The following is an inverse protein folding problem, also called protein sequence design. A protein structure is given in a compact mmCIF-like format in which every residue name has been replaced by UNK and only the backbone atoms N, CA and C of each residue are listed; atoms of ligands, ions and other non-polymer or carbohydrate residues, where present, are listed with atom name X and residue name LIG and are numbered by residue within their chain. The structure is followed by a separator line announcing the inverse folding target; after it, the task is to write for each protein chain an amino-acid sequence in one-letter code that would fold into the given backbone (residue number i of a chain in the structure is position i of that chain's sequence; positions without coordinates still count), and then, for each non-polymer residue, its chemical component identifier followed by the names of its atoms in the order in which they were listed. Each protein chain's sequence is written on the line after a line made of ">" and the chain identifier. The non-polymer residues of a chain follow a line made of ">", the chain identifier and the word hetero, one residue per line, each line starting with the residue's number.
data_IF_315082315332
#
_entry.id   IF_315082315332
#
_cell.length_a   1.000
_cell.length_b   1.000
_cell.length_c   1.000
_cell.angle_alpha   90.00
_cell.angle_beta   90.00
_cell.angle_gamma   90.00
#
_symmetry.space_group_name_H-M   'P 1'
#
loop_
_entity.id
_entity.type
_entity.pdbx_description
1 polymer ?
#
# COMPACT_ATOMS: atom_id res chain seq x y z
N UNK A 1 15.78 -25.74 -15.31
CA UNK A 1 14.77 -26.15 -15.08
C UNK A 1 14.29 -24.29 -15.60
N UNK A 2 14.54 -24.32 -16.96
CA UNK A 2 14.38 -22.92 -17.53
C UNK A 2 12.19 -22.55 -17.81
N UNK A 3 11.87 -21.99 -16.18
CA UNK A 3 10.63 -21.45 -16.43
C UNK A 3 10.57 -20.14 -16.79
N UNK A 4 9.53 -19.70 -17.19
CA UNK A 4 9.11 -18.11 -17.57
C UNK A 4 9.42 -17.91 -16.72
N UNK A 5 10.37 -16.75 -16.89
CA UNK A 5 10.72 -15.16 -15.68
C UNK A 5 9.25 -14.84 -15.46
N UNK A 6 8.39 -14.28 -16.22
CA UNK A 6 7.31 -13.97 -16.01
C UNK A 6 6.19 -15.02 -15.04
N UNK A 7 6.46 -16.28 -15.24
CA UNK A 7 5.88 -16.97 -14.36
C UNK A 7 6.17 -17.47 -13.18
N UNK A 8 7.66 -17.22 -13.09
CA UNK A 8 8.30 -16.92 -11.76
C UNK A 8 7.85 -15.72 -10.88
N UNK A 9 7.93 -14.73 -11.19
CA UNK A 9 7.83 -13.33 -10.90
C UNK A 9 5.46 -13.73 -10.51
N UNK A 10 5.34 -13.99 -11.33
CA UNK A 10 3.96 -14.16 -10.64
C UNK A 10 3.67 -15.14 -9.26
N UNK A 11 4.12 -15.99 -9.36
CA UNK A 11 4.04 -17.34 -8.01
C UNK A 11 4.50 -16.47 -6.99
N UNK A 12 6.06 -15.41 -7.07
CA UNK A 12 6.33 -15.05 -5.90
C UNK A 12 5.31 -14.04 -5.75
N UNK A 13 5.07 -13.27 -6.29
CA UNK A 13 3.40 -12.20 -6.17
C UNK A 13 2.46 -12.77 -5.53
N UNK A 14 2.04 -14.63 -6.16
CA UNK A 14 0.88 -15.21 -5.06
C UNK A 14 1.32 -15.42 -4.05
N UNK A 15 2.66 -16.21 -3.87
CA UNK A 15 3.04 -16.42 -2.46
C UNK A 15 2.90 -15.43 -1.52
N UNK A 16 3.61 -14.09 -1.68
CA UNK A 16 3.49 -12.97 -0.77
C UNK A 16 2.34 -12.68 -0.17
N UNK A 17 1.29 -12.81 -1.08
CA UNK A 17 -0.34 -12.48 -0.73
C UNK A 17 -0.41 -13.37 0.24
N UNK A 18 -0.66 -14.17 0.38
CA UNK A 18 -0.48 -15.75 0.86
C UNK A 18 0.09 -15.32 2.26
N UNK A 19 -0.49 -15.26 3.76
CA UNK A 19 -0.74 -14.90 4.85
C UNK A 19 -0.22 -16.42 5.29
N UNK A 20 1.25 -15.98 6.32
CA UNK A 20 2.08 -17.26 6.65
C UNK A 20 3.29 -17.69 5.70
N UNK A 21 2.97 -17.49 4.63
CA UNK A 21 3.91 -18.05 3.30
C UNK A 21 5.14 -17.02 3.03
N UNK A 22 5.78 -16.17 3.82
CA UNK A 22 6.88 -15.07 4.14
C UNK A 22 7.91 -15.90 3.78
N UNK A 23 8.14 -16.56 4.63
CA UNK A 23 9.74 -17.21 4.21
C UNK A 23 9.57 -18.05 3.29
N UNK A 24 8.90 -18.77 2.90
CA UNK A 24 8.88 -19.61 1.55
C UNK A 24 8.12 -18.48 0.16
N UNK A 25 7.98 -17.25 0.65
CA UNK A 25 8.57 -16.59 -0.86
C UNK A 25 9.99 -15.81 -0.87
N UNK A 26 10.23 -15.09 0.47
CA UNK A 26 11.99 -15.47 0.57
C UNK A 26 12.79 -16.38 -0.26
N UNK A 27 12.18 -17.23 0.11
CA UNK A 27 13.41 -18.65 -0.04
C UNK A 27 13.57 -18.51 -2.16
N UNK A 28 11.83 -18.49 -2.36
CA UNK A 28 12.04 -18.92 -3.80
C UNK A 28 12.57 -17.42 -4.51
N UNK A 29 12.48 -16.51 -4.08
CA UNK A 29 13.39 -15.17 -4.12
C UNK A 29 14.52 -15.62 -4.27
N UNK A 30 15.62 -15.74 -3.12
CA UNK A 30 16.75 -15.94 -3.40
C UNK A 30 17.51 -17.04 -4.10
N UNK A 31 16.50 -17.94 -4.54
CA UNK A 31 16.75 -19.10 -5.56
C UNK A 31 17.18 -18.18 -7.04
N UNK A 32 15.65 -17.81 -7.14
CA UNK A 32 15.88 -16.94 -7.94
C UNK A 32 16.75 -15.82 -8.56
N UNK A 33 17.16 -15.09 -7.61
CA UNK A 33 18.27 -14.22 -7.56
C UNK A 33 19.71 -14.25 -8.06
N UNK A 34 19.72 -15.62 -8.16
CA UNK A 34 20.98 -16.40 -8.09
C UNK A 34 21.41 -16.52 -9.82
N UNK A 35 20.11 -17.08 -10.33
CA UNK A 35 20.00 -17.32 -11.39
C UNK A 35 20.01 -15.64 -12.37
N UNK A 36 19.37 -14.83 -11.68
CA UNK A 36 19.14 -13.54 -12.24
C UNK A 36 20.33 -12.75 -12.53
N UNK A 37 21.36 -12.70 -11.34
CA UNK A 37 22.46 -12.77 -11.21
C UNK A 37 23.43 -12.77 -12.23
N UNK A 38 23.65 -14.56 -12.28
CA UNK A 38 24.29 -14.74 -13.47
C UNK A 38 23.80 -14.85 -15.20
N UNK A 39 22.53 -14.21 -14.98
CA UNK A 39 22.08 -13.86 -16.35
C UNK A 39 22.11 -12.61 -16.42
N UNK A 40 22.35 -11.51 -15.70
CA UNK A 40 22.76 -9.79 -15.53
C UNK A 40 21.23 -9.46 -16.04
N UNK A 41 20.29 -10.06 -15.61
CA UNK A 41 19.29 -9.31 -15.62
C UNK A 41 18.25 -8.26 -14.58
N UNK A 42 19.31 -7.01 -14.72
CA UNK A 42 19.23 -6.05 -13.61
C UNK A 42 17.51 -5.97 -13.55
N UNK A 43 16.90 -5.62 -14.32
CA UNK A 43 15.43 -5.10 -14.31
C UNK A 43 14.70 -5.88 -13.02
N UNK A 44 15.21 -7.27 -13.67
CA UNK A 44 14.32 -8.24 -12.33
C UNK A 44 14.96 -8.32 -11.26
N UNK A 45 16.10 -8.07 -11.10
CA UNK A 45 16.99 -8.08 -9.88
C UNK A 45 16.57 -6.65 -9.28
N UNK A 46 16.25 -5.67 -9.54
CA UNK A 46 15.20 -4.29 -9.02
C UNK A 46 13.97 -5.08 -8.93
N UNK A 47 13.15 -5.87 -9.65
CA UNK A 47 11.92 -6.31 -9.37
C UNK A 47 12.01 -7.36 -7.89
N UNK A 48 13.00 -8.09 -7.82
CA UNK A 48 13.13 -9.46 -6.55
C UNK A 48 13.19 -8.52 -5.22
N UNK A 49 13.88 -7.60 -5.31
CA UNK A 49 14.51 -6.45 -4.24
C UNK A 49 12.81 -5.86 -3.74
N UNK A 50 12.10 -5.27 -4.70
CA UNK A 50 11.35 -5.28 -4.32
C UNK A 50 9.74 -5.82 -3.51
N UNK A 51 10.14 -6.89 -4.28
CA UNK A 51 9.09 -8.41 -3.64
C UNK A 51 9.77 -8.96 -2.41
N UNK A 52 11.45 -8.23 -1.91
CA UNK A 52 11.43 -8.78 -0.41
C UNK A 52 10.70 -7.56 0.38
N UNK A 53 11.05 -6.24 0.15
CA UNK A 53 10.62 -5.59 0.87
C UNK A 53 8.90 -5.30 0.98
N UNK A 54 8.60 -5.72 -0.14
CA UNK A 54 6.83 -6.05 0.36
C UNK A 54 6.69 -7.41 1.51
N UNK A 55 7.76 -8.60 1.26
CA UNK A 55 7.16 -9.62 2.23
C UNK A 55 7.54 -8.78 3.42
N UNK A 56 8.35 -7.94 3.65
CA UNK A 56 8.85 -7.86 5.08
C UNK A 56 7.95 -6.55 5.67
N UNK A 57 7.54 -5.60 4.43
CA UNK A 57 6.20 -5.04 4.90
C UNK A 57 5.21 -5.93 5.14
N UNK A 58 4.88 -7.03 5.00
CA UNK A 58 3.62 -7.64 5.46
C UNK A 58 3.75 -8.54 6.73
N UNK A 59 5.18 -8.68 6.79
CA UNK A 59 5.59 -9.05 8.54
C UNK A 59 5.50 -7.93 9.24
N UNK A 60 5.75 -6.71 9.16
CA UNK A 60 5.40 -5.56 9.74
C UNK A 60 4.26 -5.45 10.15
N UNK A 61 3.16 -5.58 8.88
CA UNK A 61 1.41 -4.95 9.43
C UNK A 61 0.80 -6.39 9.73
N UNK A 62 1.44 -7.42 9.54
CA UNK A 62 0.87 -8.57 10.85
C UNK A 62 1.05 -8.64 11.99
N UNK A 63 2.49 -7.89 12.49
CA UNK A 63 3.08 -8.05 13.57
C UNK A 63 2.14 -6.97 14.60
N UNK A 64 1.95 -5.85 13.98
CA UNK A 64 1.21 -4.33 13.69
C UNK A 64 -0.32 -5.00 14.28
N UNK A 65 -0.71 -5.84 13.68
CA UNK A 65 -2.36 -6.07 13.78
C UNK A 65 -2.58 -7.02 14.94
N UNK A 66 -1.50 -7.68 15.68
CA UNK A 66 -1.57 -8.28 16.68
C UNK A 66 -1.91 -7.52 18.41
N UNK A 67 -3.19 -7.98 18.83
CA UNK A 67 -3.24 -7.59 20.05
C UNK A 67 -2.16 -7.30 20.98
N UNK A 68 -0.70 -7.99 21.13
CA UNK A 68 0.54 -7.52 22.13
C UNK A 68 1.46 -7.59 20.70
N UNK A 69 1.86 -6.34 19.59
CA UNK A 69 3.06 -6.65 18.72
C UNK A 69 4.15 -6.32 19.55
N UNK A 70 5.12 -7.47 18.49
CA UNK A 70 6.36 -7.34 19.02
C UNK A 70 6.97 -6.47 17.98
N UNK A 71 7.61 -5.27 18.89
CA UNK A 71 8.53 -4.17 18.37
C UNK A 71 9.35 -4.27 17.92
N UNK A 72 10.47 -5.45 18.53
CA UNK A 72 11.64 -5.82 18.06
C UNK A 72 11.44 -6.51 16.14
N UNK A 73 10.57 -7.41 16.51
CA UNK A 73 10.28 -7.95 15.27
C UNK A 73 10.26 -6.57 13.90
N UNK A 74 8.67 -5.53 14.32
CA UNK A 74 8.58 -4.55 13.42
C UNK A 74 9.69 -4.01 12.78
N UNK A 75 10.94 -3.12 14.14
CA UNK A 75 12.08 -2.65 13.71
C UNK A 75 12.93 -3.31 12.85
N UNK A 76 12.75 -5.11 13.00
CA UNK A 76 14.16 -5.93 12.18
C UNK A 76 13.04 -5.93 10.66
N UNK A 77 11.85 -6.10 10.87
CA UNK A 77 10.95 -5.61 9.37
C UNK A 77 11.50 -4.81 8.24
N UNK A 78 11.29 -3.27 9.40
CA UNK A 78 11.32 -2.29 8.65
C UNK A 78 13.20 -1.63 8.13
N UNK A 79 14.11 -2.48 8.73
CA UNK A 79 15.48 -2.91 8.30
C UNK A 79 15.88 -3.47 7.16
N UNK A 80 14.80 -4.49 6.94
CA UNK A 80 14.85 -5.54 6.15
C UNK A 80 14.15 -4.09 4.87
N UNK A 81 13.34 -3.62 5.05
CA UNK A 81 12.72 -3.08 3.99
C UNK A 81 13.58 -2.29 3.24
N UNK A 82 14.53 -1.15 4.48
CA UNK A 82 15.26 -0.19 3.82
C UNK A 82 16.69 -0.73 3.24
N UNK A 83 17.23 -2.04 3.65
CA UNK A 83 18.11 -3.05 2.96
C UNK A 83 17.92 -3.26 1.62
N UNK A 84 16.36 -4.09 1.05
CA UNK A 84 16.16 -3.93 -0.42
C UNK A 84 15.82 -3.04 -1.03
N UNK A 85 15.04 -1.48 -0.67
CA UNK A 85 14.49 -0.49 -1.12
C UNK A 85 15.90 0.33 -1.39
N UNK A 86 16.75 0.30 -0.78
CA UNK A 86 17.88 0.89 -1.46
C UNK A 86 18.84 0.48 -2.15
N UNK A 87 18.78 -1.15 -1.92
CA UNK A 87 19.62 -2.36 -2.76
C UNK A 87 18.97 -2.05 -4.22
N UNK A 88 17.58 -2.12 -4.45
CA UNK A 88 17.03 -1.51 -5.80
C UNK A 88 17.22 -0.32 -5.99
N UNK A 89 17.46 0.89 -5.29
CA UNK A 89 17.22 2.02 -5.89
C UNK A 89 19.11 2.16 -6.39
N UNK A 90 19.94 1.50 -5.70
CA UNK A 90 21.41 1.22 -6.25
C UNK A 90 21.39 0.94 -7.26
N UNK A 91 20.86 -0.52 -7.67
CA UNK A 91 20.76 -0.96 -8.89
C UNK A 91 20.34 0.03 -10.39
N UNK A 92 19.15 0.11 -10.05
CA UNK A 92 18.69 1.15 -10.62
C UNK A 92 19.59 2.67 -11.30
N UNK A 93 19.96 3.22 -10.09
CA UNK A 93 21.04 4.30 -10.57
C UNK A 93 22.59 3.54 -11.40
N UNK A 94 22.89 2.54 -10.77
CA UNK A 94 23.88 1.95 -11.40
C UNK A 94 24.30 1.07 -12.86
N UNK A 95 23.45 0.69 -13.22
CA UNK A 95 22.63 0.19 -14.69
C UNK A 95 21.59 1.31 -15.41
N UNK A 96 21.41 2.52 -14.87
CA UNK A 96 20.34 3.66 -16.00
C UNK A 96 19.17 3.17 -16.13
N UNK A 97 18.57 2.60 -15.30
CA UNK A 97 17.27 1.73 -15.33
C UNK A 97 16.04 2.92 -14.94
N UNK A 98 15.96 3.81 -15.96
CA UNK A 98 15.36 5.13 -15.70
C UNK A 98 13.72 4.40 -15.92
N UNK A 99 13.29 3.39 -16.44
CA UNK A 99 11.68 3.74 -16.44
C UNK A 99 11.43 2.97 -14.92
N UNK A 100 12.42 2.58 -13.89
CA UNK A 100 12.44 1.84 -12.57
C UNK A 100 12.25 3.08 -11.69
N UNK A 101 12.82 4.41 -11.81
CA UNK A 101 12.80 5.69 -11.17
C UNK A 101 11.65 6.05 -10.20
N UNK A 102 10.39 6.19 -11.12
CA UNK A 102 9.29 6.12 -9.81
C UNK A 102 8.54 5.18 -9.37
N UNK A 103 9.11 4.06 -9.49
CA UNK A 103 8.77 2.96 -9.05
C UNK A 103 10.00 2.81 -7.74
N UNK A 104 10.93 2.94 -7.79
CA UNK A 104 12.13 3.45 -6.55
C UNK A 104 11.16 4.39 -5.42
N UNK A 105 10.66 5.17 -6.00
CA UNK A 105 10.31 6.31 -5.29
C UNK A 105 9.15 5.98 -4.52
N UNK A 106 8.52 5.22 -5.14
CA UNK A 106 6.99 4.69 -4.34
C UNK A 106 7.44 3.78 -3.05
N UNK A 107 8.74 3.20 -3.16
CA UNK A 107 9.23 2.37 -2.53
C UNK A 107 9.89 2.97 -1.13
N UNK A 108 11.00 3.79 -1.33
CA UNK A 108 11.12 4.98 -0.81
C UNK A 108 10.13 5.11 0.14
N UNK A 109 9.37 6.40 -0.62
CA UNK A 109 8.61 7.26 0.42
C UNK A 109 7.43 6.24 1.34
N UNK A 110 7.60 5.16 1.48
CA UNK A 110 6.87 3.94 1.71
C UNK A 110 7.33 2.82 2.99
N UNK A 111 9.13 2.95 2.60
CA UNK A 111 10.01 3.06 3.79
C UNK A 111 9.91 4.06 4.56
N UNK A 112 10.08 5.23 4.27
CA UNK A 112 10.60 6.63 5.13
C UNK A 112 9.11 6.85 6.05
N UNK A 113 7.65 6.27 5.51
CA UNK A 113 6.56 6.20 5.93
C UNK A 113 6.77 5.77 7.25
N UNK A 114 7.21 4.15 7.38
CA UNK A 114 7.32 3.42 8.21
C UNK A 114 8.33 3.96 9.45
N UNK A 115 9.63 4.23 8.81
CA UNK A 115 10.40 4.91 10.18
C UNK A 115 9.65 6.60 10.40
N UNK A 116 8.65 6.74 9.93
CA UNK A 116 7.83 8.16 10.56
C UNK A 116 8.84 9.16 10.36
N UNK A 117 9.46 9.25 9.27
CA UNK A 117 10.61 10.21 8.59
C UNK A 117 8.72 11.01 7.30
N UNK A 118 8.01 11.81 7.30
CA UNK A 118 7.13 11.84 6.87
C UNK A 118 7.24 12.78 5.80
N UNK A 119 8.17 13.81 5.86
CA UNK A 119 8.65 14.82 5.19
C UNK A 119 9.78 14.04 3.85
N UNK A 120 10.73 13.41 4.62
CA UNK A 120 11.03 12.40 3.37
C UNK A 120 9.62 11.15 2.50
N UNK A 121 9.48 11.18 2.92
CA UNK A 121 8.14 10.11 2.61
C UNK A 121 7.87 10.86 1.69
N UNK A 122 6.87 12.63 1.73
CA UNK A 122 6.29 13.06 1.06
C UNK A 122 7.25 13.96 -0.32
N UNK A 123 8.35 13.71 0.28
CA UNK A 123 9.51 14.12 -0.86
C UNK A 123 9.24 12.78 -1.93
N UNK A 124 9.87 11.73 -1.70
CA UNK A 124 9.75 10.69 -2.80
C UNK A 124 8.16 10.40 -3.19
N UNK A 125 7.39 10.46 -2.57
CA UNK A 125 5.82 10.52 -3.64
C UNK A 125 5.58 11.23 -4.35
N UNK A 126 6.58 12.89 -4.29
CA UNK A 126 6.02 13.88 -4.82
C UNK A 126 7.17 13.98 -6.25
N UNK A 127 8.46 13.69 -5.93
CA UNK A 127 9.41 12.99 -6.77
C UNK A 127 8.90 12.02 -8.14
N UNK A 128 8.46 11.05 -7.09
CA UNK A 128 7.75 9.84 -8.25
C UNK A 128 6.53 9.91 -8.89
N UNK A 129 5.78 10.80 -8.53
CA UNK A 129 4.59 11.54 -9.23
C UNK A 129 5.05 12.57 -10.58
N UNK A 130 5.97 13.33 -9.98
CA UNK A 130 6.68 14.53 -10.94
C UNK A 130 7.27 13.81 -12.32
N UNK A 131 7.61 12.57 -12.57
CA UNK A 131 8.46 11.73 -13.25
C UNK A 131 6.74 11.28 -14.46
N UNK A 132 5.50 11.54 -13.83
CA UNK A 132 4.41 10.82 -14.58
C UNK A 132 3.67 12.33 -14.69
N UNK A 133 4.18 13.62 -14.61
CA UNK A 133 3.89 14.82 -15.30
C UNK A 133 3.79 14.84 -17.16
N UNK A 134 2.59 15.30 -17.41
CA UNK A 134 1.92 15.06 -19.07
C UNK A 134 2.26 13.65 -19.70
N UNK A 135 1.94 12.37 -18.43
CA UNK A 135 1.62 10.99 -18.81
C UNK A 135 0.31 10.90 -18.53
N UNK A 136 -0.40 10.28 -19.20
CA UNK A 136 -1.29 9.24 -18.91
C UNK A 136 -1.09 8.03 -18.27
N UNK A 137 -0.76 8.04 -16.96
CA UNK A 137 -0.38 6.73 -16.13
C UNK A 137 -0.77 6.56 -14.95
N UNK A 138 -2.10 5.60 -14.32
CA UNK A 138 -2.30 4.65 -13.67
C UNK A 138 -1.83 5.05 -12.21
N UNK A 139 -0.39 4.92 -12.27
CA UNK A 139 0.68 4.72 -11.58
C UNK A 139 1.05 6.18 -10.89
N UNK A 140 0.47 7.38 -11.18
CA UNK A 140 0.54 8.64 -10.96
C UNK A 140 -0.37 8.34 -9.28
N UNK A 141 -1.97 7.40 -9.90
CA UNK A 141 -2.80 7.72 -8.38
C UNK A 141 -2.35 6.50 -7.44
N UNK A 142 -1.86 5.74 -8.02
CA UNK A 142 -0.97 4.96 -6.54
C UNK A 142 -0.74 5.80 -5.37
N UNK A 143 0.33 6.52 -6.00
CA UNK A 143 1.12 7.53 -5.60
C UNK A 143 1.21 8.45 -4.43
N UNK A 144 -0.29 9.06 -5.32
CA UNK A 144 -1.14 10.41 -4.89
C UNK A 144 -1.99 10.06 -3.44
N UNK A 145 -2.17 8.35 -3.31
CA UNK A 145 -3.01 7.75 -2.23
C UNK A 145 -1.84 7.29 -1.39
N UNK A 146 -0.88 7.23 -1.25
CA UNK A 146 0.29 6.98 -0.34
C UNK A 146 0.84 8.82 -0.06
N UNK A 147 0.71 9.95 -1.04
CA UNK A 147 1.31 10.85 -0.71
C UNK A 147 -0.03 11.63 0.50
N UNK A 148 -1.17 11.69 0.13
CA UNK A 148 -2.45 11.69 0.94
C UNK A 148 -2.61 11.53 2.24
N UNK A 149 -2.01 10.25 2.34
CA UNK A 149 -1.90 9.74 3.92
C UNK A 149 -0.76 9.96 4.62
N UNK A 150 0.36 10.35 4.23
CA UNK A 150 1.56 11.04 4.11
C UNK A 150 1.49 12.35 4.66
N UNK A 151 1.01 13.45 4.06
CA UNK A 151 0.53 14.01 3.81
C UNK A 151 -0.02 14.85 5.41
N UNK A 152 -1.24 14.26 5.60
CA UNK A 152 -2.02 13.85 6.99
C UNK A 152 -1.64 13.64 7.87
N UNK A 153 -0.40 12.82 7.92
CA UNK A 153 0.93 12.20 9.41
C UNK A 153 1.84 13.35 9.38
N UNK A 154 1.99 14.05 8.35
CA UNK A 154 2.84 15.07 7.80
C UNK A 154 2.20 16.41 8.71
N UNK A 155 0.96 16.46 9.37
CA UNK A 155 0.03 17.94 9.52
C UNK A 155 -0.81 18.34 8.92
N UNK A 156 -1.05 18.32 7.32
CA UNK A 156 -1.09 18.68 6.07
C UNK A 156 -2.60 17.87 6.11
N UNK A 157 -3.51 18.05 7.13
CA UNK A 157 -4.73 17.48 7.24
C UNK A 157 -5.32 17.91 6.28
N UNK A 158 -5.96 18.66 5.72
CA UNK A 158 -7.09 19.11 4.96
C UNK A 158 -6.88 19.34 3.34
N UNK A 159 -5.26 19.25 3.06
CA UNK A 159 -5.05 18.97 1.87
C UNK A 159 -4.65 17.37 1.68
N UNK A 160 -4.11 16.59 2.44
CA UNK A 160 -4.47 15.31 3.00
C UNK A 160 -5.58 14.53 2.33
N UNK A 161 -6.69 14.74 3.34
CA UNK A 161 -8.26 14.57 3.08
C UNK A 161 -8.48 15.23 1.41
N UNK A 162 -8.64 16.17 0.91
CA UNK A 162 -9.27 16.75 -0.20
C UNK A 162 -8.06 15.49 -1.22
N UNK A 163 -7.16 15.33 -1.22
CA UNK A 163 -6.36 14.10 -1.92
C UNK A 163 -6.62 12.88 -2.08
N UNK A 164 -6.89 12.18 -0.83
CA UNK A 164 -7.02 10.80 -0.81
C UNK A 164 -8.70 10.96 -1.45
N UNK A 165 -9.71 12.02 -1.46
CA UNK A 165 -10.93 11.65 -1.41
C UNK A 165 -11.25 11.56 -3.28
N UNK A 166 -10.11 12.84 -3.87
CA UNK A 166 -10.31 13.33 -5.33
C UNK A 166 -9.19 11.92 -5.68
N UNK A 167 -8.04 11.30 -4.96
CA UNK A 167 -7.76 10.10 -5.66
C UNK A 167 -8.62 9.12 -5.88
N UNK A 168 -9.27 8.84 -5.35
CA UNK A 168 -10.61 7.65 -4.57
C UNK A 168 -11.17 7.51 -5.77
N UNK A 169 -11.90 8.81 -6.23
CA UNK A 169 -12.66 9.33 -7.09
C UNK A 169 -12.23 9.26 -8.44
N UNK A 170 -10.99 9.93 -8.82
CA UNK A 170 -9.95 9.41 -10.01
C UNK A 170 -10.09 8.30 -10.47
N UNK A 171 -9.89 7.00 -9.22
CA UNK A 171 -9.84 5.78 -9.81
C UNK A 171 -11.13 5.32 -10.79
N UNK A 172 -12.08 5.80 -10.72
CA UNK A 172 -13.16 5.66 -11.78
C UNK A 172 -13.81 6.37 -13.01
N UNK A 173 -13.06 7.65 -13.00
CA UNK A 173 -13.14 8.39 -13.95
C UNK A 173 -12.04 8.92 -14.49
N UNK A 174 -10.47 8.51 -14.31
CA UNK A 174 -9.51 8.81 -14.97
C UNK A 174 -9.24 7.36 -16.00
N UNK A 175 -9.29 7.82 -17.51
CA UNK A 175 -9.00 6.49 -18.35
C UNK A 175 -8.16 5.89 -18.20
N UNK A 176 -7.00 6.05 -17.76
CA UNK A 176 -5.50 5.38 -17.58
C UNK A 176 -6.11 4.13 -16.27
N UNK A 177 -6.88 4.40 -15.35
CA UNK A 177 -7.38 4.31 -14.05
C UNK A 177 -8.81 2.95 -14.89
N UNK A 178 -9.48 3.67 -15.45
CA UNK A 178 -10.77 2.31 -16.01
C UNK A 178 -9.98 1.08 -16.88
N UNK A 179 -8.98 1.64 -17.41
CA UNK A 179 -7.86 0.78 -18.79
C UNK A 179 -7.65 -0.20 -17.88
N UNK A 180 -6.86 0.45 -16.33
CA UNK A 180 -6.44 -0.77 -15.58
C UNK A 180 -7.43 -2.12 -14.96
N UNK A 181 -8.15 -1.42 -15.05
CA UNK A 181 -9.95 -1.44 -14.19
C UNK A 181 -10.22 -3.36 -14.89
N UNK A 182 -10.17 -2.66 -15.82
CA UNK A 182 -10.21 -3.81 -17.58
C UNK A 182 -9.50 -5.10 -18.02
N UNK A 183 -7.86 -4.73 -17.94
CA UNK A 183 -6.92 -5.59 -17.86
C UNK A 183 -6.56 -5.93 -16.85
N UNK A 184 -6.75 -5.19 -15.46
CA UNK A 184 -5.85 -5.74 -13.90
C UNK A 184 -6.81 -5.91 -12.75
N UNK A 185 -7.80 -6.11 -12.84
CA UNK A 185 -8.86 -5.64 -12.00
C UNK A 185 -8.18 -5.79 -10.82
N UNK A 186 -7.48 -6.64 -10.27
CA UNK A 186 -6.63 -6.79 -8.93
C UNK A 186 -6.24 -5.96 -8.07
N UNK A 187 -5.10 -5.33 -9.04
CA UNK A 187 -4.50 -4.32 -8.79
C UNK A 187 -5.11 -2.88 -9.27
N UNK A 188 -5.86 -2.36 -9.81
CA UNK A 188 -6.79 -1.63 -9.60
C UNK A 188 -7.41 -1.38 -8.04
N UNK A 189 -8.62 -2.66 -7.74
CA UNK A 189 -9.35 -2.99 -6.89
C UNK A 189 -8.26 -2.73 -5.69
N UNK A 190 -6.90 -3.16 -5.66
CA UNK A 190 -5.86 -2.99 -4.41
C UNK A 190 -5.53 -1.71 -3.93
N UNK A 191 -5.36 -1.12 -5.26
CA UNK A 191 -5.02 0.24 -5.25
C UNK A 191 -6.04 1.54 -4.54
N UNK A 192 -6.98 1.36 -5.50
CA UNK A 192 -8.19 2.28 -5.01
C UNK A 192 -8.29 1.77 -3.61
N UNK A 193 -8.73 0.69 -3.34
CA UNK A 193 -9.80 0.08 -1.77
C UNK A 193 -8.68 0.39 -0.68
N UNK A 194 -7.29 0.66 -1.10
CA UNK A 194 -6.63 1.13 -0.21
C UNK A 194 -6.44 2.71 0.36
N UNK A 195 -6.71 3.76 -0.52
CA UNK A 195 -7.02 4.46 0.29
C UNK A 195 -7.31 4.83 1.25
N UNK A 196 -8.68 4.75 1.36
CA UNK A 196 -9.69 5.25 2.49
C UNK A 196 -9.25 4.41 3.75
N UNK A 197 -8.84 3.08 3.86
CA UNK A 197 -8.29 2.62 4.95
C UNK A 197 -6.88 3.28 5.69
N UNK A 198 -6.42 3.54 4.73
CA UNK A 198 -4.72 4.42 5.06
C UNK A 198 -5.21 5.88 5.77
N UNK A 199 -6.04 6.47 5.47
CA UNK A 199 -6.75 7.74 5.57
C UNK A 199 -7.17 7.86 6.70
N UNK A 200 -8.26 6.87 7.05
CA UNK A 200 -8.61 6.81 7.95
C UNK A 200 -7.74 6.42 9.87
N UNK A 201 -6.74 5.58 9.23
CA UNK A 201 -5.52 5.08 10.12
C UNK A 201 -4.94 6.38 10.57
N UNK A 202 -4.66 7.42 9.28
CA UNK A 202 -3.59 8.37 9.56
C UNK A 202 -4.35 9.15 10.41
N UNK A 203 -5.72 9.62 10.19
CA UNK A 203 -6.66 10.58 10.86
C UNK A 203 -6.39 10.08 12.26
N UNK A 204 -7.03 8.83 12.15
CA UNK A 204 -6.76 8.14 14.04
C UNK A 204 -5.72 8.22 14.84
N UNK A 205 -4.71 7.68 13.85
CA UNK A 205 -3.22 7.63 14.80
C UNK A 205 -2.77 9.16 15.36
N UNK A 206 -3.51 10.07 14.83
CA UNK A 206 -3.27 11.44 14.71
C UNK A 206 -4.18 11.90 16.12
N UNK A 207 -5.22 11.48 16.26
CA UNK A 207 -6.07 11.66 17.46
C UNK A 207 -6.74 13.33 16.36
N UNK A 208 -7.02 13.20 14.93
CA UNK A 208 -7.44 14.26 14.05
C UNK A 208 -9.04 13.99 14.74
N UNK A 209 -9.73 15.06 14.48
CA UNK A 209 -11.27 15.17 14.28
C UNK A 209 -11.77 14.64 12.53
N UNK A 210 -13.03 13.67 12.46
CA UNK A 210 -13.09 13.98 11.10
C UNK A 210 -14.72 13.49 10.90
N UNK A 211 -15.18 13.55 9.48
CA UNK A 211 -16.39 13.31 9.40
C UNK A 211 -16.82 11.45 8.99
N UNK A 212 -16.96 10.69 10.33
CA UNK A 212 -16.63 9.84 10.46
C UNK A 212 -17.54 9.18 9.58
N UNK A 213 -18.86 9.74 9.09
CA UNK A 213 -20.34 9.09 8.56
C UNK A 213 -19.80 9.28 6.97
N UNK A 214 -19.28 10.18 6.40
CA UNK A 214 -18.36 10.62 5.52
C UNK A 214 -17.23 9.79 5.03
N UNK A 215 -16.55 8.85 5.65
CA UNK A 215 -15.71 8.40 5.62
C UNK A 215 -16.22 6.67 5.73
N UNK A 216 -16.76 6.38 6.40
CA UNK A 216 -17.53 5.37 7.04
C UNK A 216 -18.37 4.75 5.10
N UNK A 217 -18.81 5.50 4.45
CA UNK A 217 -19.43 5.63 3.05
C UNK A 217 -18.45 5.06 2.20
N UNK A 218 -17.20 5.32 2.29
CA UNK A 218 -16.08 5.50 1.32
C UNK A 218 -15.30 4.49 1.75
N UNK A 219 -15.42 3.62 3.25
CA UNK A 219 -15.29 2.75 3.45
C UNK A 219 -15.75 1.45 2.70
N UNK A 220 -17.48 1.60 2.97
CA UNK A 220 -18.14 0.62 2.35
C UNK A 220 -17.97 0.30 0.88
N UNK A 221 -17.42 1.63 -0.08
CA UNK A 221 -17.12 1.72 -1.30
C UNK A 221 -16.48 0.97 -1.31
N UNK A 222 -15.27 1.33 -0.78
CA UNK A 222 -13.82 0.50 -0.73
C UNK A 222 -14.09 -1.26 -0.53
N UNK A 223 -14.84 -1.35 0.34
CA UNK A 223 -14.80 -2.85 0.40
C UNK A 223 -16.05 -3.78 -0.56
N UNK A 224 -17.02 -2.67 -1.17
CA UNK A 224 -17.56 -3.37 -2.13
C UNK A 224 -16.74 -4.10 -3.46
N UNK A 225 -15.22 -3.03 -3.49
CA UNK A 225 -14.72 -3.27 -4.77
C UNK A 225 -13.83 -4.57 -4.78
N UNK A 226 -13.50 -5.25 -3.34
CA UNK A 226 -12.61 -6.60 -3.30
C UNK A 226 -13.86 -7.38 -3.02
N UNK A 227 -15.30 -7.05 -2.31
CA UNK A 227 -16.21 -8.27 -2.29
C UNK A 227 -16.98 -8.59 -3.32
N UNK A 228 -17.00 -7.82 -4.32
CA UNK A 228 -18.10 -8.02 -5.24
C UNK A 228 -17.17 -7.37 -6.19
N UNK A 229 -16.43 -8.12 -6.89
CA UNK A 229 -15.51 -7.78 -8.39
C UNK A 229 -16.78 -7.83 -9.86
N UNK A 230 -16.95 -6.74 -10.09
CA UNK A 230 -17.15 -5.99 -11.49
C UNK A 230 -17.00 -6.99 -12.78
N UNK A 231 -15.69 -7.56 -12.85
CA UNK A 231 -15.16 -7.89 -13.60
C UNK A 231 -13.83 -9.34 -13.00
N UNK A 232 -13.86 -10.19 -13.72
CA UNK A 232 -12.86 -11.01 -13.49
C UNK A 232 -11.54 -10.87 -13.15
N UNK A 233 -11.27 -11.00 -11.82
CA UNK A 233 -9.91 -11.01 -11.48
C UNK A 233 -9.02 -12.30 -12.09
N UNK A 234 -8.02 -11.59 -12.40
CA UNK A 234 -6.29 -12.23 -13.49
C UNK A 234 -5.47 -12.45 -12.57
N UNK A 235 -5.86 -12.48 -11.52
CA UNK A 235 -3.92 -12.54 -10.92
C UNK A 235 -4.38 -11.99 -9.68
N UNK A 236 -3.66 -13.05 -8.71
CA UNK A 236 -3.39 -12.42 -7.25
C UNK A 236 -4.17 -13.44 -6.22
N UNK A 237 -4.03 -13.24 -4.86
CA UNK A 237 -5.50 -13.90 -3.99
C UNK A 237 -7.15 -13.34 -4.51
N UNK A 238 -7.51 -14.32 -5.20
CA UNK A 238 -8.99 -13.50 -5.36
C UNK A 238 -10.07 -13.67 -4.36
N UNK A 239 -9.71 -13.57 -3.38
CA UNK A 239 -10.32 -13.48 -1.96
C UNK A 239 -9.70 -11.49 -1.38
N UNK A 240 -8.66 -11.12 -1.67
CA UNK A 240 -8.08 -10.34 -1.51
C UNK A 240 -7.70 -9.77 0.46
N UNK A 241 -7.69 -11.44 0.78
CA UNK A 241 -7.38 -11.38 1.94
C UNK A 241 -6.74 -10.17 2.97
N UNK A 242 -5.77 -9.88 2.70
CA UNK A 242 -5.30 -8.56 3.80
C UNK A 242 -5.87 -7.34 3.09
N UNK A 243 -6.62 -6.92 2.29
CA UNK A 243 -7.14 -5.75 2.17
C UNK A 243 -8.71 -5.92 2.83
N UNK A 244 -9.37 -7.09 2.92
CA UNK A 244 -10.33 -7.41 3.77
C UNK A 244 -10.68 -6.87 4.95
N UNK A 245 -9.39 -7.85 5.69
CA UNK A 245 -8.53 -7.70 6.87
C UNK A 245 -8.35 -6.33 7.37
N UNK A 246 -7.75 -5.62 6.44
CA UNK A 246 -7.45 -4.07 6.77
C UNK A 246 -8.57 -3.28 6.82
N UNK A 247 -9.77 -3.66 5.57
CA UNK A 247 -11.13 -2.52 6.06
C UNK A 247 -12.09 -2.38 7.20
N UNK A 248 -12.27 -4.16 7.08
CA UNK A 248 -12.70 -4.79 8.84
C UNK A 248 -11.94 -4.23 10.12
N UNK A 249 -10.56 -4.26 9.88
CA UNK A 249 -9.96 -3.87 11.12
C UNK A 249 -10.68 -2.27 11.21
N UNK A 250 -10.57 -1.43 10.26
CA UNK A 250 -10.60 -0.33 10.22
C UNK A 250 -11.69 0.54 10.37
N UNK A 251 -12.81 0.01 10.16
CA UNK A 251 -14.27 0.11 10.49
C UNK A 251 -14.60 -0.50 12.28
N UNK A 252 -14.05 -0.98 12.72
CA UNK A 252 -14.12 -1.25 13.86
C UNK A 252 -13.67 -0.14 14.57
N UNK A 253 -12.66 0.52 14.63
CA UNK A 253 -12.12 1.68 15.07
C UNK A 253 -13.23 2.76 14.87
N UNK A 254 -13.85 2.75 13.56
CA UNK A 254 -14.81 3.92 13.15
C UNK A 254 -15.67 3.93 14.29
N UNK A 255 -16.18 2.65 14.09
CA UNK A 255 -17.46 2.13 14.69
C UNK A 255 -17.65 2.76 16.91
N UNK A 256 -16.36 1.97 17.31
CA UNK A 256 -15.96 2.23 18.44
C UNK A 256 -15.35 3.54 18.95
N UNK A 257 -15.65 4.91 17.61
CA UNK A 257 -15.19 6.17 17.72
C UNK A 257 -16.73 6.78 17.69
N UNK A 258 -17.77 6.47 17.08
CA UNK A 258 -19.44 6.86 17.23
C UNK A 258 -19.91 6.41 18.37
N UNK A 259 -19.75 5.16 18.77
CA UNK A 259 -20.10 4.67 20.21
C UNK A 259 -19.62 5.40 21.00
N UNK A 260 -18.47 5.75 21.36
CA UNK A 260 -18.14 6.41 22.16
C UNK A 260 -18.67 7.73 22.46
N UNK A 261 -19.20 8.95 21.19
CA UNK A 261 -19.41 9.86 21.15
C UNK A 261 -21.08 9.67 22.04
N UNK A 262 -22.14 8.57 21.44
CA UNK A 262 -23.23 8.36 21.72
C UNK A 262 -23.40 8.02 23.11
N UNK A 263 -22.35 7.60 23.89
CA UNK A 263 -22.52 7.47 25.21
C UNK A 263 -21.75 8.72 26.18
N UNK A 264 -21.42 9.73 25.26
CA UNK A 264 -20.96 10.88 25.79
C UNK A 264 -22.47 11.06 26.10
N UNK A 265 -23.15 11.54 24.93
CA UNK A 265 -24.25 12.50 24.44
C UNK A 265 -25.44 11.86 25.44
N UNK A 266 -25.60 10.74 25.42
CA UNK A 266 -26.46 9.88 26.47
C UNK A 266 -26.04 10.23 28.06
N UNK A 267 -25.25 10.31 28.62
CA UNK A 267 -24.89 10.78 29.79
C UNK A 267 -24.74 12.11 30.02
N UNK A 268 -24.88 13.03 29.49
CA UNK A 268 -25.46 14.51 29.62
C UNK A 268 -26.98 14.33 29.36
N UNK A 269 -27.44 13.64 28.38
CA UNK A 269 -29.04 14.22 28.41
C UNK A 269 -29.59 13.39 29.66
N UNK A 270 -29.34 12.26 30.64
CA UNK A 270 -29.83 11.84 31.49
C UNK A 270 -29.53 12.80 32.84
N UNK A 271 -28.81 14.03 32.52
CA UNK A 271 -28.20 14.67 34.04
C UNK A 271 -29.35 16.15 34.08
N UNK A 272 -30.28 16.40 33.25
CA UNK A 272 -30.82 17.55 33.53
C UNK A 272 -32.29 16.81 33.38
#
# INVERSE_FOLDING_TARGET
>A
MGGNISDKLKTIATLRETKGKEQETLKLISEFEEETQKSKNWKILVTLNWEKALVWQHIAMSEEAKETPDTSIILDAISKMEDYSLGADKLINKHDLEDKKATSHRFLGQLYRYKRDYVKAEMEYTAGISIFEGKQDVSALELKGFLACTMVLNSKVDEGVALAIKTFEEFDTDPAAIKLMEEDYYKWAVWKSGIIPRLVKALWDNNIQFDKVRLDKYLQESESVITNPKVKVTWGDDKFKFRVDEIAKTRSVLEKLMASVLAFVSAHLFRF
#
